data_IF_589430984533
#
_entry.id   IF_589430984533
#
_cell.length_a   1.000
_cell.length_b   1.000
_cell.length_c   1.000
_cell.angle_alpha   90.00
_cell.angle_beta   90.00
_cell.angle_gamma   90.00
#
_symmetry.space_group_name_H-M   'P 1'
#
loop_
_entity.id
_entity.type
_entity.pdbx_description
1 polymer ?
#
# COMPACT_ATOMS: atom_id res chain seq x y z
N UNK A 1 13.66 13.47 -62.59
CA UNK A 1 12.15 12.35 -62.11
C UNK A 1 12.78 11.68 -61.24
N UNK A 2 13.81 10.85 -60.66
CA UNK A 2 13.65 9.63 -59.86
C UNK A 2 13.16 10.48 -58.36
N UNK A 3 13.79 11.33 -57.99
CA UNK A 3 13.06 12.09 -56.42
C UNK A 3 11.56 12.60 -56.07
N UNK A 4 10.87 12.98 -57.71
CA UNK A 4 9.32 13.78 -57.26
C UNK A 4 8.62 12.13 -57.50
N UNK A 5 8.66 11.67 -57.73
CA UNK A 5 7.94 10.64 -57.63
C UNK A 5 7.77 9.87 -56.04
N UNK A 6 9.15 9.68 -55.44
CA UNK A 6 8.82 9.15 -54.46
C UNK A 6 7.77 10.24 -53.33
N UNK A 7 8.76 11.53 -53.44
CA UNK A 7 8.39 12.64 -52.84
C UNK A 7 6.23 12.57 -52.84
N UNK A 8 6.36 12.38 -54.04
CA UNK A 8 4.39 12.53 -54.49
C UNK A 8 3.65 11.47 -53.47
N UNK A 9 4.44 10.64 -53.67
CA UNK A 9 3.35 8.82 -53.15
C UNK A 9 3.58 9.05 -51.78
N UNK A 10 4.49 9.47 -51.07
CA UNK A 10 4.86 9.68 -49.89
C UNK A 10 4.12 11.11 -48.84
N UNK A 11 4.15 12.09 -49.91
CA UNK A 11 2.76 13.27 -49.67
C UNK A 11 1.51 12.72 -49.54
N UNK A 12 0.69 11.79 -50.83
CA UNK A 12 -0.08 11.65 -50.80
C UNK A 12 -0.60 10.82 -49.73
N UNK A 13 0.29 9.54 -49.91
CA UNK A 13 0.02 8.78 -48.36
C UNK A 13 -0.33 9.71 -46.99
N UNK A 14 0.36 9.99 -46.64
CA UNK A 14 0.75 11.37 -45.34
C UNK A 14 -0.31 11.98 -45.45
N UNK A 15 -1.13 12.79 -46.85
CA UNK A 15 -2.38 13.03 -46.43
C UNK A 15 -3.63 12.39 -46.53
N UNK A 16 -3.67 11.39 -47.03
CA UNK A 16 -4.72 9.61 -47.07
C UNK A 16 -4.22 9.90 -45.63
N UNK A 17 -3.54 9.36 -44.78
CA UNK A 17 -3.54 8.89 -43.33
C UNK A 17 -4.17 9.88 -42.26
N UNK A 18 -3.89 11.06 -42.62
CA UNK A 18 -4.20 12.06 -41.80
C UNK A 18 -5.45 12.68 -41.82
N UNK A 19 -6.25 12.69 -43.48
CA UNK A 19 -7.93 12.63 -43.70
C UNK A 19 -8.24 11.07 -42.99
N UNK A 20 -8.06 10.15 -43.26
CA UNK A 20 -8.39 8.85 -42.41
C UNK A 20 -8.40 8.99 -40.54
N UNK A 21 -7.25 9.28 -40.49
CA UNK A 21 -7.45 9.81 -38.35
C UNK A 21 -8.19 10.86 -38.14
N UNK A 22 -8.29 11.95 -39.04
CA UNK A 22 -9.29 12.91 -38.64
C UNK A 22 -10.87 12.15 -38.53
N UNK A 23 -11.19 12.06 -39.81
CA UNK A 23 -12.65 10.75 -39.97
C UNK A 23 -12.91 10.18 -38.28
N UNK A 24 -12.08 9.40 -38.52
CA UNK A 24 -11.73 8.31 -37.38
C UNK A 24 -12.21 8.59 -36.23
N UNK A 25 -11.17 9.70 -36.41
CA UNK A 25 -11.17 11.11 -34.42
C UNK A 25 -12.73 11.57 -34.47
N UNK A 26 -13.53 11.89 -35.35
CA UNK A 26 -14.69 12.40 -35.11
C UNK A 26 -15.98 11.38 -35.28
N UNK A 27 -15.92 10.09 -35.96
CA UNK A 27 -16.86 9.33 -35.70
C UNK A 27 -16.52 8.09 -34.88
N UNK A 28 -15.09 8.23 -33.81
CA UNK A 28 -15.22 7.29 -32.89
C UNK A 28 -15.00 8.41 -31.97
N UNK A 29 -15.20 9.27 -31.69
CA UNK A 29 -15.58 10.47 -30.71
C UNK A 29 -16.64 10.10 -29.56
N UNK A 30 -16.30 9.73 -28.50
CA UNK A 30 -17.17 9.09 -27.00
C UNK A 30 -16.60 10.68 -26.72
N UNK A 31 -18.16 11.07 -26.09
CA UNK A 31 -18.56 12.19 -25.42
C UNK A 31 -18.25 11.54 -24.43
N UNK A 32 -17.11 12.41 -23.28
CA UNK A 32 -17.35 12.21 -22.30
C UNK A 32 -17.40 12.95 -21.45
N UNK A 33 -18.30 12.84 -20.09
CA UNK A 33 -19.23 13.59 -19.13
C UNK A 33 -18.33 14.60 -18.44
N UNK A 34 -18.77 15.86 -18.82
CA UNK A 34 -17.99 16.38 -17.87
C UNK A 34 -17.76 16.58 -16.53
N UNK A 35 -18.61 15.52 -16.14
CA UNK A 35 -18.36 15.34 -14.32
C UNK A 35 -17.31 14.49 -14.07
N UNK A 36 -16.98 13.65 -15.21
CA UNK A 36 -15.29 12.46 -14.87
C UNK A 36 -14.62 13.56 -15.10
N UNK A 37 -14.85 14.37 -16.03
CA UNK A 37 -13.34 14.94 -16.36
C UNK A 37 -13.46 16.24 -14.68
N UNK A 38 -14.39 16.90 -14.15
CA UNK A 38 -14.21 17.57 -12.75
C UNK A 38 -14.33 16.73 -11.85
N UNK A 39 -14.11 15.39 -11.94
CA UNK A 39 -13.92 14.28 -10.82
C UNK A 39 -12.58 14.04 -10.55
N UNK A 40 -11.99 13.77 -12.38
CA UNK A 40 -11.15 12.82 -12.43
C UNK A 40 -9.50 14.57 -12.30
N UNK A 41 -10.35 15.62 -12.39
CA UNK A 41 -9.20 17.25 -12.07
C UNK A 41 -9.62 16.79 -9.94
N UNK A 42 -10.40 16.55 -9.28
CA UNK A 42 -10.60 16.96 -7.52
C UNK A 42 -9.53 15.34 -7.58
N UNK A 43 -9.33 14.47 -8.27
CA UNK A 43 -8.15 13.32 -7.64
C UNK A 43 -7.28 13.47 -7.48
N UNK A 44 -6.29 13.28 -6.33
CA UNK A 44 -4.80 13.33 -6.52
C UNK A 44 -3.73 13.26 -7.23
N UNK A 45 -4.80 12.21 -8.35
CA UNK A 45 -4.09 11.83 -9.63
C UNK A 45 -2.20 10.88 -9.05
N UNK A 46 -2.36 9.97 -8.34
CA UNK A 46 -1.67 9.35 -8.01
C UNK A 46 -1.50 7.96 -8.57
N UNK A 47 -2.56 7.63 -9.20
CA UNK A 47 -2.84 6.36 -9.68
C UNK A 47 -2.67 4.96 -9.01
N UNK A 48 -3.11 5.43 -7.75
CA UNK A 48 -2.50 4.07 -6.93
C UNK A 48 -3.07 2.76 -6.96
N UNK A 49 -4.02 2.60 -7.28
CA UNK A 49 -5.56 1.46 -7.31
C UNK A 49 -5.86 1.51 -5.84
N UNK A 50 -5.84 2.09 -4.59
CA UNK A 50 -5.93 1.76 -3.71
C UNK A 50 -7.51 1.73 -3.08
N UNK A 51 -8.25 2.41 -4.14
CA UNK A 51 -9.60 2.69 -4.05
C UNK A 51 -10.15 1.33 -5.04
N UNK A 52 -9.20 0.54 -5.60
CA UNK A 52 -9.90 -0.71 -6.48
C UNK A 52 -9.61 -0.53 -7.79
N UNK A 53 -9.59 0.61 -8.07
CA UNK A 53 -9.71 0.98 -10.28
C UNK A 53 -7.97 1.08 -10.32
N UNK A 54 -8.17 0.89 -11.62
CA UNK A 54 -7.02 0.93 -12.45
C UNK A 54 -5.89 2.51 -12.06
N UNK A 55 -6.91 3.38 -12.18
CA UNK A 55 -6.37 4.73 -12.26
C UNK A 55 -7.34 5.57 -11.55
N UNK A 56 -6.98 6.79 -11.43
CA UNK A 56 -7.83 8.00 -10.99
C UNK A 56 -9.34 8.28 -12.57
N UNK A 57 -8.47 8.52 -13.54
CA UNK A 57 -9.83 8.38 -14.89
C UNK A 57 -10.50 7.26 -14.70
N UNK A 58 -10.08 6.03 -14.29
CA UNK A 58 -11.27 4.44 -14.53
C UNK A 58 -12.15 4.76 -12.68
N UNK A 59 -11.18 5.36 -12.09
CA UNK A 59 -12.15 5.35 -11.01
C UNK A 59 -13.56 6.81 -10.92
N UNK A 60 -12.91 7.91 -11.75
CA UNK A 60 -13.86 8.88 -11.82
C UNK A 60 -14.78 8.26 -13.07
N UNK A 61 -14.77 7.62 -14.02
CA UNK A 61 -15.67 7.35 -14.58
C UNK A 61 -17.02 6.09 -13.94
N UNK A 62 -16.09 5.33 -13.30
CA UNK A 62 -17.21 4.48 -12.07
C UNK A 62 -17.98 5.29 -11.48
N UNK A 63 -17.30 6.16 -10.72
CA UNK A 63 -18.59 7.51 -10.29
C UNK A 63 -19.93 7.76 -11.45
N UNK A 64 -19.44 8.01 -12.14
CA UNK A 64 -20.56 9.09 -12.71
C UNK A 64 -21.41 7.96 -13.95
N UNK A 65 -20.84 6.64 -13.96
CA UNK A 65 -21.75 6.05 -14.94
C UNK A 65 -21.96 4.45 -14.14
N UNK A 66 -21.08 3.93 -13.03
CA UNK A 66 -21.09 3.10 -12.05
C UNK A 66 -21.98 2.77 -10.86
N UNK A 67 -22.40 3.91 -10.24
CA UNK A 67 -22.59 4.84 -9.66
C UNK A 67 -21.55 4.20 -8.18
N UNK A 68 -20.24 4.47 -8.66
CA UNK A 68 -18.95 4.07 -7.57
C UNK A 68 -19.00 4.88 -6.61
N UNK A 69 -18.88 3.95 -5.23
CA UNK A 69 -19.28 5.15 -3.80
C UNK A 69 -17.92 5.94 -3.91
N UNK A 70 -18.53 7.52 -3.52
CA UNK A 70 -17.22 8.65 -3.52
C UNK A 70 -16.44 8.52 -2.77
N UNK A 71 -16.35 7.73 -1.49
CA UNK A 71 -14.78 7.99 -0.17
C UNK A 71 -14.28 6.75 -0.42
N UNK A 72 -14.10 6.34 -1.79
CA UNK A 72 -12.92 5.24 -2.15
C UNK A 72 -11.32 5.66 -2.21
N UNK A 73 -11.76 7.20 -2.52
CA UNK A 73 -10.21 7.69 -2.62
C UNK A 73 -9.65 8.02 -1.53
N UNK A 74 -8.25 6.87 -0.38
CA UNK A 74 -7.53 6.93 -0.05
C UNK A 74 -6.44 8.04 0.29
N UNK A 75 -5.73 8.18 -0.93
CA UNK A 75 -5.25 10.02 -0.87
C UNK A 75 -5.67 10.90 -0.79
N UNK A 76 -7.22 10.92 -1.05
CA UNK A 76 -7.86 12.31 -1.40
C UNK A 76 -8.06 12.50 0.34
N UNK A 77 -8.77 11.26 0.89
CA UNK A 77 -9.70 11.58 2.02
C UNK A 77 -10.47 12.26 2.10
N UNK A 78 -11.20 12.99 3.20
CA UNK A 78 -12.48 12.99 3.34
C UNK A 78 -12.65 14.91 2.24
N UNK A 79 -11.89 15.68 2.17
CA UNK A 79 -11.76 16.45 1.00
C UNK A 79 -12.10 16.28 -0.17
N UNK A 80 -11.58 15.35 -0.70
CA UNK A 80 -11.64 14.98 -2.29
C UNK A 80 -13.19 14.36 -2.28
N UNK A 81 -13.49 13.39 -1.11
CA UNK A 81 -15.00 12.86 -1.21
C UNK A 81 -15.80 13.68 -1.17
N UNK A 82 -15.86 15.13 -0.38
CA UNK A 82 -16.56 16.38 -0.05
C UNK A 82 -16.91 17.20 -1.41
N UNK A 83 -15.97 16.62 -2.39
CA UNK A 83 -15.94 17.87 -3.71
C UNK A 83 -16.59 16.76 -4.48
N UNK A 84 -16.07 15.55 -4.40
CA UNK A 84 -16.81 14.56 -5.69
C UNK A 84 -18.43 14.56 -5.36
N UNK A 85 -18.44 13.95 -4.10
CA UNK A 85 -20.14 14.19 -3.96
C UNK A 85 -21.04 15.66 -4.26
N UNK A 86 -20.00 17.02 -3.95
CA UNK A 86 -20.69 17.69 -4.77
C UNK A 86 -21.32 18.35 -6.05
N UNK A 87 -20.28 17.37 -6.71
CA UNK A 87 -20.28 17.48 -8.22
C UNK A 87 -21.29 16.43 -8.51
N UNK A 88 -21.22 15.22 -8.07
CA UNK A 88 -22.50 14.11 -8.48
C UNK A 88 -23.80 14.50 -7.70
N UNK A 89 -23.84 15.45 -6.65
CA UNK A 89 -25.41 15.75 -6.03
C UNK A 89 -25.69 14.70 -4.62
N UNK A 90 -24.98 14.14 -4.15
CA UNK A 90 -24.85 13.05 -3.26
C UNK A 90 -24.28 13.49 -1.86
N UNK A 91 -25.04 13.00 -0.73
CA UNK A 91 -24.20 13.50 0.56
C UNK A 91 -22.90 12.62 0.85
N UNK A 92 -22.19 13.36 1.55
CA UNK A 92 -20.75 12.42 1.51
C UNK A 92 -21.27 11.42 2.54
N UNK A 93 -20.59 10.31 2.52
CA UNK A 93 -19.97 8.83 2.91
C UNK A 93 -19.05 9.06 4.16
N UNK A 94 -19.44 8.65 5.30
CA UNK A 94 -17.88 8.67 6.21
C UNK A 94 -16.70 8.28 5.75
N UNK A 95 -15.53 9.08 5.77
CA UNK A 95 -14.28 8.67 5.22
C UNK A 95 -13.63 8.40 6.85
N UNK A 96 -12.89 6.73 6.97
CA UNK A 96 -12.23 6.83 7.69
C UNK A 96 -10.59 6.85 7.02
N UNK A 97 -9.99 7.81 8.29
CA UNK A 97 -8.78 7.99 8.17
C UNK A 97 -7.86 6.92 8.39
N UNK A 98 -7.10 6.05 7.16
CA UNK A 98 -6.30 5.08 6.72
C UNK A 98 -5.06 5.38 7.01
N UNK A 99 -3.86 4.41 7.80
CA UNK A 99 -2.54 4.62 7.50
C UNK A 99 -1.85 3.26 7.28
N UNK A 100 -0.65 3.35 6.83
CA UNK A 100 0.28 2.04 6.83
C UNK A 100 0.71 1.76 7.92
N UNK A 101 1.21 0.19 8.08
CA UNK A 101 2.02 -0.44 9.64
C UNK A 101 3.13 -0.94 9.11
N UNK A 102 4.04 -1.34 9.86
CA UNK A 102 4.95 -2.32 9.79
C UNK A 102 4.82 -3.30 10.86
N UNK A 103 4.73 -4.54 10.38
CA UNK A 103 5.07 -5.90 11.11
C UNK A 103 5.62 -6.46 11.25
N UNK A 104 6.89 -4.96 12.15
CA UNK A 104 8.05 -6.44 12.50
C UNK A 104 8.68 -5.16 13.40
N UNK A 105 9.20 -5.60 15.16
CA UNK A 105 9.57 -4.68 15.41
C UNK A 105 11.51 -5.26 15.85
N UNK A 106 12.27 -5.84 14.90
CA UNK A 106 13.02 -6.29 14.84
C UNK A 106 14.53 -5.37 14.18
N UNK A 107 14.91 -4.63 14.97
CA UNK A 107 16.02 -3.74 14.47
C UNK A 107 17.38 -4.23 14.78
N UNK A 108 18.22 -3.58 14.25
CA UNK A 108 19.24 -4.00 14.53
C UNK A 108 19.75 -4.63 15.66
N UNK A 109 19.15 -4.38 16.78
CA UNK A 109 19.63 -4.42 18.41
C UNK A 109 19.12 -5.77 18.53
N UNK A 110 17.78 -5.83 17.97
CA UNK A 110 17.10 -7.26 18.52
C UNK A 110 17.00 -8.27 17.80
N UNK A 111 17.43 -8.47 16.24
CA UNK A 111 18.09 -9.82 15.32
C UNK A 111 19.43 -8.98 14.54
N UNK A 112 20.00 -10.19 14.44
CA UNK A 112 21.32 -9.69 13.92
C UNK A 112 21.47 -10.09 12.46
N UNK A 113 22.48 -9.93 11.50
CA UNK A 113 22.53 -10.09 10.22
C UNK A 113 23.28 -11.47 10.51
N UNK A 114 22.66 -12.22 9.52
CA UNK A 114 23.64 -13.76 9.09
C UNK A 114 24.52 -13.79 8.16
N UNK A 115 24.87 -12.38 7.49
CA UNK A 115 25.71 -12.23 6.44
C UNK A 115 25.69 -10.68 6.23
N UNK A 116 26.85 -10.55 5.84
CA UNK A 116 26.86 -9.08 5.06
C UNK A 116 26.27 -9.11 3.88
N UNK A 117 25.58 -8.29 3.38
CA UNK A 117 25.26 -8.18 1.86
C UNK A 117 25.98 -6.82 1.16
N UNK A 118 26.86 -7.41 0.42
CA UNK A 118 27.72 -6.45 -0.66
C UNK A 118 26.82 -6.90 -2.02
N UNK A 119 25.95 -6.10 -2.80
CA UNK A 119 25.65 -6.57 -3.84
C UNK A 119 24.07 -4.90 -4.08
N UNK A 120 23.33 -5.56 -4.82
CA UNK A 120 22.38 -4.69 -5.07
C UNK A 120 21.29 -4.57 -3.89
N UNK A 121 21.20 -2.56 -3.32
CA UNK A 121 20.61 -2.12 -2.32
C UNK A 121 18.72 -2.24 -2.49
N UNK A 122 18.29 -3.64 -2.31
CA UNK A 122 16.83 -3.89 -2.59
C UNK A 122 16.71 -4.78 -1.55
N UNK A 123 15.43 -4.50 -1.01
CA UNK A 123 15.25 -5.98 -0.32
C UNK A 123 14.31 -6.89 -1.13
N UNK A 124 14.32 -6.81 -2.15
CA UNK A 124 13.39 -7.90 -3.52
C UNK A 124 14.62 -8.66 -3.80
N UNK A 125 15.99 -8.01 -4.01
CA UNK A 125 16.84 -8.59 -4.61
C UNK A 125 17.39 -9.71 -3.53
N UNK A 126 17.63 -9.38 -2.21
CA UNK A 126 18.52 -9.92 -1.27
C UNK A 126 17.36 -11.17 -0.88
N UNK A 127 15.67 -10.95 -0.90
CA UNK A 127 14.76 -11.62 -0.43
C UNK A 127 15.12 -13.18 -1.43
N UNK A 128 15.36 -12.26 -2.83
CA UNK A 128 15.03 -14.00 -3.75
C UNK A 128 16.16 -14.92 -4.06
N UNK A 129 17.30 -14.19 -3.95
CA UNK A 129 18.75 -14.76 -3.33
C UNK A 129 19.09 -15.47 -3.02
N UNK A 130 18.52 -15.17 -1.44
CA UNK A 130 18.92 -15.09 -0.21
C UNK A 130 17.73 -15.54 1.08
N UNK A 131 17.23 -15.81 0.49
CA UNK A 131 15.82 -15.84 1.72
C UNK A 131 15.86 -14.54 2.85
N UNK A 132 16.59 -13.51 2.58
CA UNK A 132 16.81 -12.76 3.51
C UNK A 132 18.39 -12.68 4.02
N UNK A 133 18.79 -11.51 4.76
CA UNK A 133 20.34 -11.38 5.62
C UNK A 133 19.93 -11.62 7.26
N UNK A 134 18.74 -11.30 7.40
CA UNK A 134 18.86 -11.90 8.80
C UNK A 134 18.28 -13.17 9.25
N UNK A 135 19.04 -13.00 10.91
CA UNK A 135 18.55 -14.12 11.37
C UNK A 135 16.79 -14.68 11.27
N UNK A 136 16.32 -13.98 11.36
CA UNK A 136 14.59 -13.73 11.40
C UNK A 136 14.10 -13.69 9.66
N UNK A 137 13.45 -14.71 8.84
CA UNK A 137 13.24 -14.86 7.87
C UNK A 137 11.97 -14.31 7.27
N UNK A 138 11.51 -13.69 8.53
CA UNK A 138 10.13 -13.14 8.18
C UNK A 138 10.12 -11.54 8.42
N UNK A 139 11.53 -11.15 8.97
CA UNK A 139 11.73 -9.90 8.99
C UNK A 139 11.62 -9.20 8.30
N UNK A 140 11.73 -7.59 8.71
CA UNK A 140 12.47 -6.73 7.73
C UNK A 140 13.56 -6.52 7.60
N UNK A 141 13.84 -6.38 6.01
CA UNK A 141 15.43 -6.88 5.16
C UNK A 141 16.32 -5.15 5.58
N UNK A 142 15.65 -4.13 5.94
CA UNK A 142 15.95 -2.80 6.16
C UNK A 142 16.61 -1.71 4.88
N UNK A 143 16.52 -2.39 3.67
CA UNK A 143 16.72 -1.77 2.88
C UNK A 143 16.18 -1.19 1.41
N UNK A 144 15.58 -0.51 2.17
CA UNK A 144 14.18 0.56 1.70
C UNK A 144 13.48 0.18 0.59
N UNK A 145 13.17 -0.60 -0.64
CA UNK A 145 12.28 -0.42 -1.05
C UNK A 145 10.60 0.18 -0.81
N UNK A 146 10.58 0.00 0.32
CA UNK A 146 9.18 0.62 0.82
C UNK A 146 9.61 2.28 1.11
N UNK A 147 10.36 2.62 1.13
CA UNK A 147 11.20 4.16 1.00
C UNK A 147 11.02 4.62 0.22
N UNK A 148 11.75 4.01 -0.82
CA UNK A 148 12.22 4.35 -2.29
C UNK A 148 10.67 4.71 -2.96
N UNK A 149 9.27 3.93 -2.68
CA UNK A 149 7.90 3.68 -3.35
C UNK A 149 7.20 4.94 -2.77
N UNK A 150 7.82 5.68 -1.81
CA UNK A 150 6.94 6.42 -0.71
C UNK A 150 6.98 7.76 -1.42
N UNK A 151 6.02 7.98 -2.35
CA UNK A 151 5.72 9.58 -2.71
C UNK A 151 5.64 11.17 -1.70
N UNK A 152 5.30 10.40 -0.37
CA UNK A 152 4.76 11.50 0.49
C UNK A 152 5.80 11.62 1.92
N UNK A 153 7.04 11.01 1.49
CA UNK A 153 8.14 10.94 3.03
C UNK A 153 7.50 10.62 3.87
N UNK A 154 6.34 9.15 3.81
CA UNK A 154 5.81 8.79 5.23
C UNK A 154 6.43 7.63 5.26
N UNK A 155 7.54 7.09 5.05
CA UNK A 155 8.75 5.84 5.58
C UNK A 155 10.26 6.61 5.74
N UNK A 156 10.63 5.88 7.01
CA UNK A 156 12.17 5.82 6.71
C UNK A 156 12.97 4.91 7.97
N UNK A 157 13.63 4.52 7.25
CA UNK A 157 14.67 3.58 7.80
C UNK A 157 15.60 3.93 8.76
N UNK A 158 15.06 3.40 9.65
CA UNK A 158 16.19 3.44 11.12
C UNK A 158 16.65 2.31 11.73
N UNK A 159 17.86 1.87 12.04
CA UNK A 159 18.84 0.77 12.71
C UNK A 159 17.78 -0.67 12.40
N UNK A 160 17.96 -0.01 10.56
CA UNK A 160 17.72 -1.07 9.77
C UNK A 160 15.86 -1.93 9.72
N UNK A 161 15.16 -1.00 10.04
CA UNK A 161 13.89 -1.36 10.26
C UNK A 161 13.21 -0.32 9.49
N UNK A 162 11.64 -0.63 9.00
CA UNK A 162 11.38 0.55 8.54
C UNK A 162 10.27 0.98 9.35
N UNK A 163 9.86 2.07 9.61
CA UNK A 163 9.24 3.01 10.07
C UNK A 163 8.08 3.73 9.60
N UNK A 164 6.53 3.90 9.87
CA UNK A 164 5.88 4.47 9.32
C UNK A 164 5.72 5.93 10.48
N UNK A 165 5.14 7.28 8.98
CA UNK A 165 4.90 7.94 9.40
C UNK A 165 3.54 9.02 9.32
N UNK A 166 3.22 8.26 10.65
CA UNK A 166 1.07 7.83 10.91
C UNK A 166 0.77 9.32 9.77
N UNK A 167 1.39 10.51 10.42
CA UNK A 167 0.82 11.92 9.91
C UNK A 167 0.87 12.03 8.56
N UNK A 168 2.15 11.43 7.86
CA UNK A 168 2.70 12.03 6.63
C UNK A 168 1.66 11.09 5.47
N UNK A 169 1.44 9.64 6.42
CA UNK A 169 0.92 8.73 5.34
C UNK A 169 -0.54 8.89 4.85
N UNK A 170 -0.65 8.31 3.31
CA UNK A 170 -1.67 8.74 2.87
C UNK A 170 -2.21 7.44 2.61
N UNK A 171 -2.04 6.60 2.90
CA UNK A 171 -2.53 5.01 3.05
C UNK A 171 -2.89 4.38 1.50
N UNK A 172 -1.83 4.75 0.33
CA UNK A 172 -1.72 4.92 -1.10
C UNK A 172 -1.72 3.44 -1.08
N UNK A 173 -0.62 2.53 -0.56
CA UNK A 173 -0.67 1.46 -0.34
C UNK A 173 0.14 1.06 -1.63
N UNK A 174 1.11 1.59 -1.61
CA UNK A 174 2.35 0.98 -3.04
C UNK A 174 3.43 0.51 -1.85
N UNK A 175 3.59 1.04 -0.90
CA UNK A 175 4.66 -0.24 0.00
C UNK A 175 4.36 -1.19 0.47
N UNK A 176 3.12 -2.11 0.63
CA UNK A 176 2.28 -2.96 1.06
C UNK A 176 3.14 -3.85 -0.31
N UNK A 177 2.40 -3.31 -1.68
CA UNK A 177 3.04 -4.27 -3.20
C UNK A 177 4.44 -4.65 -2.91
N UNK A 178 5.64 -3.99 -2.35
CA UNK A 178 7.15 -4.27 -2.41
C UNK A 178 7.62 -4.45 -1.96
N UNK A 179 6.79 -4.79 -0.58
CA UNK A 179 7.90 -5.26 0.56
C UNK A 179 7.52 -6.80 -0.04
N UNK A 180 8.47 -7.75 -0.03
CA UNK A 180 9.16 -9.13 -0.35
C UNK A 180 8.89 -9.82 0.91
N UNK A 181 8.43 -9.55 2.05
CA UNK A 181 7.97 -10.39 3.09
C UNK A 181 6.98 -10.21 3.95
N UNK A 182 5.93 -8.93 2.73
CA UNK A 182 4.35 -8.78 2.98
C UNK A 182 4.47 -8.41 4.63
N UNK A 183 5.43 -7.20 5.27
CA UNK A 183 5.22 -7.03 6.58
C UNK A 183 4.18 -5.75 6.60
N UNK A 184 3.85 -4.85 5.37
CA UNK A 184 3.15 -3.82 5.45
C UNK A 184 1.57 -4.23 5.27
N UNK A 185 0.46 -3.65 6.01
CA UNK A 185 -0.41 -3.68 5.85
C UNK A 185 -1.13 -2.31 5.98
N UNK A 186 -2.48 -1.55 5.60
CA UNK A 186 -3.14 -0.38 5.71
C UNK A 186 -4.35 -1.10 6.73
N UNK A 187 -3.99 0.06 8.10
CA UNK A 187 -5.63 0.28 8.60
C UNK A 187 -6.23 1.38 9.27
N UNK A 188 -7.01 1.39 10.13
CA UNK A 188 -7.94 2.87 10.24
C UNK A 188 -6.65 3.52 11.70
N UNK A 189 -6.23 4.38 11.06
CA UNK A 189 -5.41 5.48 12.24
C UNK A 189 -5.87 5.80 13.82
N UNK A 190 -7.41 5.52 13.92
CA UNK A 190 -7.55 5.22 15.00
C UNK A 190 -7.73 4.08 16.05
N UNK A 191 -6.55 2.92 15.19
CA UNK A 191 -6.50 1.81 16.00
C UNK A 191 -5.07 2.11 16.16
N UNK A 192 -4.35 1.74 17.36
CA UNK A 192 -3.41 2.19 17.66
C UNK A 192 -2.34 1.18 18.57
N UNK A 193 -3.43 -0.05 18.54
CA UNK A 193 -2.56 -1.31 18.88
C UNK A 193 -2.05 -2.27 17.66
N UNK A 194 -1.06 -2.43 18.01
CA UNK A 194 -0.25 -3.65 16.64
C UNK A 194 -0.08 -4.58 17.13
N UNK A 195 0.71 -5.81 16.55
CA UNK A 195 1.43 -6.95 16.45
C UNK A 195 2.28 -6.21 15.87
N UNK A 196 3.46 -6.49 15.97
CA UNK A 196 5.07 -6.02 15.22
C UNK A 196 5.83 -7.17 15.06
N UNK A 197 5.40 -8.54 14.87
CA UNK A 197 5.95 -9.43 14.43
C UNK A 197 5.34 -10.36 13.28
N UNK A 198 5.90 -10.63 12.33
CA UNK A 198 5.04 -11.71 11.58
C UNK A 198 5.61 -12.58 11.54
N UNK A 199 6.62 -13.72 12.20
CA UNK A 199 7.64 -14.79 12.61
C UNK A 199 6.77 -16.03 12.63
N UNK A 200 6.47 -17.10 11.38
CA UNK A 200 5.79 -17.98 11.19
C UNK A 200 6.56 -19.30 11.93
N UNK A 201 7.79 -18.92 12.30
CA UNK A 201 9.15 -19.92 12.82
C UNK A 201 8.28 -20.60 14.84
N UNK A 202 8.34 -21.50 15.04
CA UNK A 202 7.61 -21.85 16.29
C UNK A 202 8.60 -20.81 16.83
N UNK A 203 8.08 -21.07 18.80
CA UNK A 203 8.58 -19.65 19.62
C UNK A 203 10.14 -19.59 20.11
N UNK A 204 10.42 -20.92 20.23
CA UNK A 204 11.77 -20.92 20.36
C UNK A 204 12.98 -21.07 19.21
N UNK A 205 12.62 -21.07 17.96
CA UNK A 205 13.46 -20.49 16.76
C UNK A 205 13.43 -18.73 16.59
N UNK A 206 12.04 -18.45 16.61
CA UNK A 206 12.14 -16.81 16.69
C UNK A 206 12.30 -15.98 18.07
N UNK A 207 12.57 -16.99 19.16
CA UNK A 207 13.60 -16.31 19.97
C UNK A 207 14.89 -16.24 20.00
N UNK A 208 15.17 -16.97 19.44
CA UNK A 208 16.99 -17.13 18.92
C UNK A 208 17.38 -16.02 18.21
N UNK A 209 16.00 -15.96 16.43
CA UNK A 209 16.19 -14.65 15.52
C UNK A 209 15.97 -13.63 16.20
N UNK A 210 15.31 -13.53 16.52
CA UNK A 210 14.44 -11.80 17.53
C UNK A 210 14.54 -11.72 18.84
N UNK A 211 14.76 -10.77 19.28
CA UNK A 211 14.22 -10.77 20.92
C UNK A 211 13.04 -10.03 21.00
N UNK A 212 12.28 -9.21 20.50
CA UNK A 212 11.08 -8.80 20.04
C UNK A 212 10.15 -9.39 19.10
N UNK A 213 10.16 -11.17 19.03
CA UNK A 213 9.60 -12.13 18.41
C UNK A 213 8.54 -12.84 19.08
N UNK A 214 7.26 -12.43 18.06
CA UNK A 214 6.42 -12.81 19.10
C UNK A 214 6.20 -14.65 19.12
N UNK A 215 6.10 -15.45 20.30
CA UNK A 215 6.99 -16.73 20.35
C UNK A 215 5.06 -17.69 20.32
N UNK A 216 4.03 -16.86 19.56
CA UNK A 216 2.96 -17.97 19.62
C UNK A 216 2.04 -18.58 20.98
N UNK A 217 2.38 -17.73 21.87
CA UNK A 217 2.27 -18.00 23.06
C UNK A 217 0.16 -18.29 23.60
N UNK A 218 -0.22 -17.61 22.71
CA UNK A 218 -2.18 -17.74 22.68
C UNK A 218 -2.23 -16.56 24.33
N UNK A 219 -1.27 -15.74 25.32
CA UNK A 219 -1.93 -15.39 25.98
C UNK A 219 -2.36 -13.61 25.67
N UNK A 220 -2.45 -12.88 24.59
CA UNK A 220 -3.10 -12.11 24.12
C UNK A 220 -4.17 -12.53 23.29
N UNK A 221 -4.51 -13.74 22.68
CA UNK A 221 -5.87 -14.02 22.51
C UNK A 221 -6.50 -14.60 23.38
N UNK A 222 -6.30 -14.96 24.72
CA UNK A 222 -7.38 -15.43 25.77
C UNK A 222 -6.96 -14.03 26.88
N UNK A 223 -6.75 -13.04 26.36
CA UNK A 223 -7.23 -12.13 27.57
C UNK A 223 -7.70 -11.04 26.94
N UNK A 224 -8.19 -11.10 25.20
CA UNK A 224 -8.64 -10.26 24.34
C UNK A 224 -10.15 -10.09 24.65
N UNK A 225 -10.83 -8.96 25.05
CA UNK A 225 -12.43 -9.04 25.70
C UNK A 225 -13.53 -9.23 24.52
N UNK A 226 -13.09 -8.85 23.47
CA UNK A 226 -13.40 -8.60 21.85
C UNK A 226 -13.23 -9.70 21.27
N UNK A 227 -12.39 -10.77 21.28
CA UNK A 227 -11.88 -11.81 20.54
C UNK A 227 -11.07 -10.91 19.16
N UNK A 228 -10.20 -10.16 19.45
CA UNK A 228 -9.75 -8.88 18.22
C UNK A 228 -8.58 -9.49 17.92
N UNK A 229 -7.75 -10.66 18.89
CA UNK A 229 -6.86 -10.87 18.48
C UNK A 229 -6.90 -13.06 18.02
N UNK A 230 -6.25 -13.06 17.18
CA UNK A 230 -5.95 -14.54 17.11
C UNK A 230 -4.35 -15.15 16.97
N UNK A 231 -4.25 -15.92 17.19
CA UNK A 231 -2.99 -16.57 17.36
C UNK A 231 -2.98 -18.20 16.20
N UNK A 232 -2.36 -17.49 15.13
CA UNK A 232 -2.34 -18.71 14.07
C UNK A 232 -1.02 -18.90 13.35
N UNK A 233 -0.30 -19.30 12.78
CA UNK A 233 0.66 -20.18 11.96
C UNK A 233 2.01 -19.30 13.05
N UNK A 234 2.05 -19.65 15.04
CA UNK A 234 3.14 -19.06 15.50
C UNK A 234 3.21 -17.99 15.68
N UNK A 235 1.95 -16.92 14.73
CA UNK A 235 1.99 -15.33 15.52
C UNK A 235 0.82 -15.17 15.74
N UNK A 236 0.70 -13.67 16.53
CA UNK A 236 -0.64 -13.18 16.97
C UNK A 236 -1.00 -12.63 15.31
N UNK A 237 -2.16 -12.02 15.37
CA UNK A 237 -2.82 -11.07 14.60
C UNK A 237 -3.76 -10.23 14.88
N UNK A 238 -4.20 -8.77 14.50
CA UNK A 238 -5.22 -8.28 15.19
C UNK A 238 -6.59 -8.13 14.37
N UNK A 239 -7.38 -8.52 14.50
CA UNK A 239 -8.97 -7.77 13.70
C UNK A 239 -8.92 -6.70 14.11
N UNK A 240 -8.27 -5.60 13.16
CA UNK A 240 -9.41 -4.08 13.77
C UNK A 240 -10.16 -3.41 13.63
N UNK A 241 -11.16 -4.27 12.92
CA UNK A 241 -12.81 -4.18 12.74
C UNK A 241 -12.96 -4.58 14.65
N UNK A 242 -12.82 -5.17 14.89
CA UNK A 242 -13.46 -5.93 16.57
C UNK A 242 -12.14 -5.49 17.74
N UNK A 243 -11.49 -4.77 17.22
CA UNK A 243 -10.59 -4.31 18.49
C UNK A 243 -10.96 -3.03 18.97
N UNK A 244 -11.25 -2.73 19.87
CA UNK A 244 -11.44 -1.76 20.43
C UNK A 244 -10.19 -1.01 21.32
N UNK A 245 -9.19 -0.79 21.07
CA UNK A 245 -7.81 -0.22 21.33
C UNK A 245 -8.07 -0.34 23.16
N UNK A 246 -8.38 -1.21 23.55
CA UNK A 246 -8.30 -1.52 25.24
C UNK A 246 -6.54 -1.58 25.98
N UNK A 247 -5.73 -2.39 25.26
CA UNK A 247 -4.65 -2.16 25.46
C UNK A 247 -4.05 -3.34 26.24
N UNK A 248 -5.38 -4.53 27.19
CA UNK A 248 -4.81 -5.44 27.16
C UNK A 248 -3.85 -6.42 26.71
N UNK A 249 -3.96 -6.57 25.55
CA UNK A 249 -2.77 -7.75 24.88
C UNK A 249 -1.47 -7.28 24.91
N UNK A 250 -1.37 -5.70 25.10
CA UNK A 250 -0.15 -5.04 25.06
C UNK A 250 0.62 -5.26 26.13
N UNK A 251 -0.05 -5.05 27.33
CA UNK A 251 0.12 -5.82 28.91
C UNK A 251 0.32 -6.70 28.90
N UNK A 252 -0.11 -7.98 28.76
CA UNK A 252 0.13 -9.40 29.06
C UNK A 252 0.82 -10.12 27.73
N UNK A 253 1.78 -9.01 26.71
CA UNK A 253 2.63 -9.69 25.67
C UNK A 253 4.34 -10.14 26.50
N UNK A 254 4.30 -11.34 26.85
CA UNK A 254 5.42 -11.29 27.57
C UNK A 254 7.23 -11.25 26.84
N UNK A 255 6.62 -10.62 25.52
CA UNK A 255 7.95 -10.63 24.79
C UNK A 255 7.62 -9.23 23.88
N UNK A 256 6.60 -8.06 24.45
CA UNK A 256 6.27 -6.90 23.99
C UNK A 256 6.09 -7.05 22.26
N UNK A 257 5.72 -7.85 22.08
CA UNK A 257 5.58 -7.92 20.79
C UNK A 257 4.35 -7.17 20.08
N UNK A 258 3.62 -6.45 20.81
CA UNK A 258 2.67 -5.62 21.10
C UNK A 258 2.65 -4.44 21.19
N UNK A 259 2.39 -3.48 20.47
CA UNK A 259 2.55 -2.09 20.86
C UNK A 259 1.26 -1.28 20.80
#
# INVERSE_FOLDING_TARGET
MIYIIPAIILGGCGILAGVLLTVASRVFHVEVDERVEKIGNSLPQANCGACGFAGCADYADAIVNNNASTNLCRPGGADVAVKIAEIIGTSVTDVVPMTAVVHCNGDCNATKPQFDFDGVQSCKAVKRFYNGNGMCKYGCIGLGDCFVVCEYDAIKIENNLAKVISVKCQACGKCTTVCPNHLISVKPKSKVIDVLCSSEANGKTTKLACSNGCIGCKICEKKCPNSAIKVENNHASIDYEKCTNCGVCKSACPVKAIH
#
